data_IF_023634328065
#
_entry.id   IF_023634328065
#
_cell.length_a   1.000
_cell.length_b   1.000
_cell.length_c   1.000
_cell.angle_alpha   90.00
_cell.angle_beta   90.00
_cell.angle_gamma   90.00
#
_symmetry.space_group_name_H-M   'P 1'
#
loop_
_entity.id
_entity.type
_entity.pdbx_description
1 polymer ?
#
# COMPACT_ATOMS: atom_id res chain seq x y z
N UNK A 1 -27.93 40.87 -14.46
CA UNK A 1 -26.43 41.01 -13.79
C UNK A 1 -26.35 39.35 -13.67
N UNK A 2 -25.10 38.80 -13.96
CA UNK A 2 -24.51 37.32 -13.29
C UNK A 2 -24.93 37.15 -12.48
N UNK A 3 -25.28 35.87 -12.14
CA UNK A 3 -25.64 35.42 -11.00
C UNK A 3 -24.60 34.52 -9.85
N UNK A 4 -23.46 34.13 -10.61
CA UNK A 4 -22.28 34.03 -9.54
C UNK A 4 -21.33 34.14 -10.69
N UNK A 5 -19.92 34.92 -9.84
CA UNK A 5 -18.55 34.67 -10.37
C UNK A 5 -18.03 33.48 -9.62
N UNK A 6 -17.11 32.44 -9.89
CA UNK A 6 -16.54 31.67 -9.18
C UNK A 6 -14.89 32.19 -9.65
N UNK A 7 -13.88 32.41 -8.97
CA UNK A 7 -12.81 32.17 -8.90
C UNK A 7 -12.01 31.41 -8.26
N UNK A 8 -11.21 30.75 -8.95
CA UNK A 8 -9.82 29.76 -8.55
C UNK A 8 -8.35 30.77 -8.68
N UNK A 9 -7.74 30.66 -7.70
CA UNK A 9 -6.58 31.29 -7.87
C UNK A 9 -6.33 32.59 -8.78
N UNK A 10 -7.45 33.20 -8.39
CA UNK A 10 -7.69 34.77 -9.03
C UNK A 10 -8.09 34.90 -10.43
N UNK A 11 -7.93 33.84 -11.37
CA UNK A 11 -8.68 33.78 -12.38
C UNK A 11 -10.55 33.33 -12.59
N UNK A 12 -11.07 34.06 -13.35
CA UNK A 12 -12.33 33.69 -13.60
C UNK A 12 -12.36 31.91 -13.91
N UNK A 13 -13.39 31.34 -13.17
CA UNK A 13 -13.45 30.07 -13.27
C UNK A 13 -14.94 29.38 -13.23
N UNK A 14 -14.95 28.32 -14.21
CA UNK A 14 -16.42 27.76 -14.65
C UNK A 14 -16.27 26.09 -14.13
N UNK A 15 -17.47 25.79 -12.91
CA UNK A 15 -17.09 24.63 -12.39
C UNK A 15 -18.12 24.22 -12.76
N UNK A 16 -17.71 22.44 -13.46
CA UNK A 16 -18.51 21.09 -14.06
C UNK A 16 -18.65 20.46 -12.87
N UNK A 17 -19.37 19.90 -12.46
CA UNK A 17 -19.59 19.26 -11.78
C UNK A 17 -20.25 18.00 -12.13
N UNK A 18 -19.26 16.18 -11.84
CA UNK A 18 -19.89 15.15 -12.31
C UNK A 18 -19.64 14.15 -11.25
N UNK A 19 -20.71 13.46 -10.88
CA UNK A 19 -20.53 12.47 -10.03
C UNK A 19 -20.00 10.87 -10.85
N UNK A 20 -18.83 10.29 -10.29
CA UNK A 20 -18.98 8.77 -10.76
C UNK A 20 -19.77 8.04 -10.32
N UNK A 21 -19.89 7.13 -11.15
CA UNK A 21 -21.31 6.14 -11.24
C UNK A 21 -20.39 4.29 -10.96
N UNK A 22 -19.05 4.62 -10.40
CA UNK A 22 -18.52 3.74 -9.96
C UNK A 22 -17.39 3.49 -8.84
N UNK A 23 -16.66 2.40 -8.60
CA UNK A 23 -15.57 2.32 -7.24
C UNK A 23 -14.24 2.75 -7.85
N UNK A 24 -14.54 2.67 -9.02
CA UNK A 24 -12.65 3.10 -9.05
C UNK A 24 -12.60 4.68 -9.85
N UNK A 25 -12.58 5.34 -8.67
CA UNK A 25 -12.48 6.51 -8.89
C UNK A 25 -11.03 6.98 -9.65
N UNK A 26 -10.05 6.27 -9.58
CA UNK A 26 -8.79 6.27 -10.13
C UNK A 26 -8.74 6.28 -11.74
N UNK A 27 -9.44 5.08 -12.18
CA UNK A 27 -9.96 4.81 -13.86
C UNK A 27 -10.82 5.81 -14.30
N UNK A 28 -11.35 6.67 -13.39
CA UNK A 28 -12.45 7.46 -14.51
C UNK A 28 -11.79 8.22 -14.03
N UNK A 29 -10.70 9.10 -12.98
CA UNK A 29 -10.15 10.06 -13.34
C UNK A 29 -9.28 10.48 -14.52
N UNK A 30 -8.66 9.15 -14.91
CA UNK A 30 -7.65 8.64 -15.94
C UNK A 30 -8.03 9.01 -17.36
N UNK A 31 -9.43 8.83 -17.56
CA UNK A 31 -9.74 8.86 -19.01
C UNK A 31 -10.56 10.19 -19.17
N UNK A 32 -10.86 10.81 -17.83
CA UNK A 32 -11.75 12.12 -17.64
C UNK A 32 -10.44 12.83 -17.98
N UNK A 33 -9.63 12.85 -17.36
CA UNK A 33 -7.54 13.49 -17.75
C UNK A 33 -7.46 13.43 -19.43
N UNK A 34 -7.75 12.41 -19.52
CA UNK A 34 -6.85 11.90 -20.91
C UNK A 34 -8.13 13.11 -22.16
N UNK A 35 -9.18 12.99 -21.99
CA UNK A 35 -10.04 13.09 -22.89
C UNK A 35 -10.00 15.12 -22.15
N UNK A 36 -9.91 15.86 -21.28
CA UNK A 36 -9.52 16.56 -21.11
C UNK A 36 -8.23 17.18 -22.08
N UNK A 37 -7.60 16.98 -22.02
CA UNK A 37 -6.31 17.20 -22.59
C UNK A 37 -5.86 16.79 -24.29
N UNK A 38 -7.27 15.95 -25.01
CA UNK A 38 -7.62 15.84 -26.36
C UNK A 38 -8.84 16.83 -26.54
N UNK A 39 -9.08 17.76 -26.01
CA UNK A 39 -10.01 18.80 -25.95
C UNK A 39 -9.10 20.03 -26.45
N UNK A 40 -9.26 20.92 -27.60
CA UNK A 40 -9.01 21.60 -27.64
C UNK A 40 -9.51 23.01 -26.96
N UNK A 41 -9.01 23.69 -25.91
CA UNK A 41 -9.31 24.55 -25.38
C UNK A 41 -8.89 25.73 -25.77
N UNK A 42 -9.50 27.21 -25.86
CA UNK A 42 -9.23 27.94 -26.57
C UNK A 42 -7.90 28.73 -25.59
N UNK A 43 -7.23 29.29 -26.41
CA UNK A 43 -6.12 29.99 -25.79
C UNK A 43 -6.15 31.38 -24.66
N UNK A 44 -5.43 30.61 -23.69
CA UNK A 44 -5.34 31.11 -22.76
C UNK A 44 -6.44 30.58 -21.44
N UNK A 45 -7.10 29.30 -21.57
CA UNK A 45 -7.89 28.58 -20.93
C UNK A 45 -7.51 27.57 -20.18
N UNK A 46 -7.20 26.73 -19.17
CA UNK A 46 -6.58 25.51 -18.71
C UNK A 46 -8.30 25.33 -18.09
N UNK A 47 -7.78 23.71 -17.89
CA UNK A 47 -8.49 22.70 -17.77
C UNK A 47 -8.08 21.58 -16.48
N UNK A 48 -8.45 21.75 -14.67
CA UNK A 48 -7.66 21.02 -13.62
C UNK A 48 -9.08 20.35 -13.61
N UNK A 49 -8.54 18.82 -13.01
CA UNK A 49 -9.72 18.06 -12.23
C UNK A 49 -9.26 18.25 -10.56
N UNK A 50 -10.31 18.98 -10.60
CA UNK A 50 -10.21 18.95 -8.84
C UNK A 50 -11.18 18.13 -7.83
N UNK A 51 -10.88 18.27 -6.56
CA UNK A 51 -12.06 17.74 -5.63
C UNK A 51 -11.87 15.92 -4.95
N UNK A 52 -12.70 15.27 -5.61
CA UNK A 52 -12.12 13.47 -4.55
C UNK A 52 -10.91 13.06 -5.69
N UNK A 53 -10.55 13.59 -6.46
CA UNK A 53 -9.34 12.47 -7.12
C UNK A 53 -7.88 13.72 -6.78
N UNK A 54 -7.99 14.96 -6.36
CA UNK A 54 -7.18 15.77 -5.83
C UNK A 54 -6.81 15.47 -4.78
N UNK A 55 -7.91 15.05 -4.02
CA UNK A 55 -7.89 14.59 -2.39
C UNK A 55 -7.39 13.39 -2.45
N UNK A 56 -7.60 12.21 -3.70
CA UNK A 56 -6.80 10.98 -3.97
C UNK A 56 -5.54 11.04 -4.41
N UNK A 57 -5.19 11.68 -5.31
CA UNK A 57 -3.59 11.62 -4.97
C UNK A 57 -3.05 12.23 -4.67
N UNK A 58 -3.19 12.95 -3.75
CA UNK A 58 -2.09 13.74 -2.75
C UNK A 58 -1.89 12.88 -1.15
N UNK A 59 -3.52 12.19 -0.89
CA UNK A 59 -3.01 11.33 -0.12
C UNK A 59 -2.72 9.73 -0.78
N UNK A 60 -2.32 9.65 -1.63
CA UNK A 60 -1.38 8.93 -2.81
C UNK A 60 -0.19 9.10 -2.03
N UNK A 61 0.18 10.33 -2.49
CA UNK A 61 1.44 11.15 -2.46
C UNK A 61 2.20 10.71 -1.41
N UNK A 62 0.98 11.29 -0.22
CA UNK A 62 1.10 11.30 1.64
C UNK A 62 1.78 9.97 1.61
N UNK A 63 0.61 9.06 1.44
CA UNK A 63 1.13 7.54 1.29
C UNK A 63 2.23 6.76 1.04
N UNK A 64 2.29 6.97 -0.03
CA UNK A 64 4.21 6.50 -0.42
C UNK A 64 4.94 7.09 -0.01
N UNK A 65 5.02 8.69 0.56
CA UNK A 65 6.04 9.01 1.23
C UNK A 65 6.13 8.32 2.31
N UNK A 66 5.02 8.20 3.41
CA UNK A 66 4.81 7.24 4.46
C UNK A 66 5.34 5.90 4.76
N UNK A 67 5.36 5.26 3.16
CA UNK A 67 5.71 3.97 3.20
C UNK A 67 7.36 3.89 3.15
N UNK A 68 7.67 4.98 2.04
CA UNK A 68 9.27 5.38 2.39
C UNK A 68 9.69 5.52 3.66
N UNK A 69 9.07 6.37 4.38
CA UNK A 69 9.59 6.68 5.43
C UNK A 69 9.61 5.55 6.59
N UNK A 70 8.97 4.59 6.68
CA UNK A 70 8.64 3.44 7.37
C UNK A 70 9.58 2.75 7.16
N UNK A 71 9.48 2.71 5.86
CA UNK A 71 11.23 1.68 5.38
C UNK A 71 12.39 1.76 5.73
N UNK A 72 12.49 3.21 5.61
CA UNK A 72 13.55 3.91 6.28
C UNK A 72 14.04 3.75 7.77
N UNK A 73 13.07 4.33 8.17
CA UNK A 73 13.08 3.99 9.63
C UNK A 73 13.24 2.66 10.13
N UNK A 74 12.46 1.71 9.37
CA UNK A 74 13.11 -0.19 9.87
C UNK A 74 14.41 -0.44 9.09
N UNK A 75 14.76 0.01 8.36
CA UNK A 75 16.27 -0.31 7.96
C UNK A 75 17.15 0.52 9.19
N UNK A 76 16.92 1.56 9.86
CA UNK A 76 17.38 2.06 10.71
C UNK A 76 17.27 1.38 11.87
N UNK A 77 16.17 0.88 12.30
CA UNK A 77 16.01 0.35 13.64
C UNK A 77 17.10 -1.58 13.37
N UNK A 78 16.75 -2.12 12.06
CA UNK A 78 17.51 -3.19 11.86
C UNK A 78 19.15 -3.14 12.15
N UNK A 79 19.54 -1.88 11.60
CA UNK A 79 20.89 -1.69 11.62
C UNK A 79 21.35 -1.32 13.18
N UNK A 80 20.51 -0.88 13.68
CA UNK A 80 20.99 -0.83 15.05
C UNK A 80 20.98 -2.10 15.89
N UNK A 81 19.99 -3.01 15.75
CA UNK A 81 19.62 -3.86 16.39
C UNK A 81 20.31 -5.07 15.83
N UNK A 82 20.92 -5.69 14.49
CA UNK A 82 21.79 -6.14 14.39
C UNK A 82 23.35 -5.59 13.99
N UNK A 83 23.37 -4.86 13.80
CA UNK A 83 24.76 -4.12 14.47
C UNK A 83 25.58 -4.35 12.84
N UNK A 84 24.47 -4.63 11.86
CA UNK A 84 24.73 -5.33 10.04
C UNK A 84 24.54 -4.52 8.92
N UNK A 85 24.75 -4.39 7.77
CA UNK A 85 23.69 -3.34 6.76
C UNK A 85 23.45 -4.59 5.81
N UNK A 86 24.53 -5.15 6.00
CA UNK A 86 23.51 -6.58 5.16
C UNK A 86 22.64 -7.52 5.07
N UNK A 87 22.31 -7.46 6.33
CA UNK A 87 20.93 -8.21 7.32
C UNK A 87 19.99 -7.80 6.78
N UNK A 88 19.86 -6.07 7.38
CA UNK A 88 18.50 -5.64 7.00
C UNK A 88 18.51 -5.46 5.55
N UNK A 89 19.28 -5.36 4.55
CA UNK A 89 18.93 -5.24 3.32
C UNK A 89 18.27 -6.98 2.96
N UNK A 90 18.95 -7.55 3.36
CA UNK A 90 18.06 -8.65 3.11
C UNK A 90 16.76 -9.24 3.46
N UNK A 91 16.62 -8.59 4.86
CA UNK A 91 15.25 -8.30 5.19
C UNK A 91 14.00 -7.66 3.90
N UNK A 92 14.59 -6.02 3.55
CA UNK A 92 13.95 -5.56 2.75
C UNK A 92 13.60 -5.70 1.49
N UNK A 93 14.54 -6.79 0.72
CA UNK A 93 14.12 -7.81 -0.31
C UNK A 93 12.94 -8.35 -0.57
N UNK A 94 12.50 -8.90 1.16
CA UNK A 94 10.85 -9.65 1.19
C UNK A 94 9.80 -8.30 0.96
N UNK A 95 9.56 -6.98 0.86
CA UNK A 95 8.86 -6.09 0.95
C UNK A 95 7.78 -6.01 -0.23
N UNK A 96 9.15 -5.86 -1.16
CA UNK A 96 8.92 -5.92 -3.02
C UNK A 96 7.74 -7.19 -2.98
N UNK A 97 8.93 -8.48 -3.07
CA UNK A 97 7.70 -10.19 -2.82
C UNK A 97 6.18 -9.59 -2.10
N UNK A 98 6.53 -9.22 -0.81
CA UNK A 98 4.64 -8.83 -0.48
C UNK A 98 3.67 -7.83 -1.15
N UNK A 99 4.58 -6.90 -1.86
CA UNK A 99 3.74 -5.86 -2.38
C UNK A 99 3.35 -6.96 -3.83
N UNK A 100 3.84 -7.48 -4.62
CA UNK A 100 3.41 -8.44 -5.66
C UNK A 100 2.46 -9.06 -5.33
N UNK A 101 2.49 -9.68 -4.33
CA UNK A 101 1.87 -10.30 -3.97
C UNK A 101 0.18 -9.80 -3.44
N UNK A 102 0.29 -9.01 -2.85
CA UNK A 102 -0.91 -7.82 -3.07
C UNK A 102 -1.39 -7.38 -4.02
N UNK A 103 -0.81 -6.76 -4.99
CA UNK A 103 -1.32 -6.20 -6.19
C UNK A 103 -1.81 -7.40 -7.21
N UNK A 104 -1.49 -8.64 -7.10
CA UNK A 104 -1.48 -9.56 -7.59
C UNK A 104 -2.90 -10.11 -6.92
N UNK A 105 -3.04 -10.28 -5.88
CA UNK A 105 -4.37 -10.32 -5.54
C UNK A 105 -5.39 -9.55 -5.42
N UNK A 106 -4.93 -8.25 -5.03
CA UNK A 106 -6.37 -7.07 -6.20
C UNK A 106 -6.73 -6.65 -7.44
N UNK A 107 -5.76 -7.73 -8.37
CA UNK A 107 -5.86 -7.40 -10.15
C UNK A 107 -6.91 -8.99 -10.07
N UNK A 108 -7.15 -10.25 -9.25
CA UNK A 108 -7.46 -11.29 -9.21
C UNK A 108 -8.95 -11.06 -8.98
N UNK A 109 -8.90 -10.36 -7.89
CA UNK A 109 -10.24 -10.01 -7.28
C UNK A 109 -10.60 -9.03 -8.14
N UNK A 110 -10.38 -8.12 -8.82
CA UNK A 110 -10.83 -7.14 -9.69
C UNK A 110 -11.09 -5.12 -8.44
N UNK A 111 -10.38 -5.62 -7.70
CA UNK A 111 -10.43 -4.28 -6.47
C UNK A 111 -9.81 -3.64 -6.97
N UNK A 112 -10.16 -2.25 -6.90
CA UNK A 112 -9.16 -1.00 -7.35
C UNK A 112 -8.13 -0.46 -6.21
N UNK A 113 -7.28 -0.23 -7.07
CA UNK A 113 -5.86 0.61 -5.85
C UNK A 113 -5.99 1.73 -4.84
N UNK A 114 -6.80 1.61 -4.04
CA UNK A 114 -7.57 2.93 -3.20
C UNK A 114 -6.67 3.29 -2.50
N UNK A 115 -7.17 3.87 -1.43
CA UNK A 115 -6.73 4.55 -0.48
C UNK A 115 -6.51 3.64 0.74
N UNK A 116 -7.66 2.72 0.78
CA UNK A 116 -7.81 1.95 1.70
C UNK A 116 -6.23 0.56 1.49
N UNK A 117 -6.27 0.01 -0.13
CA UNK A 117 -5.55 -0.66 -0.38
C UNK A 117 -3.76 -0.26 -0.06
N UNK A 118 -3.50 1.09 -0.12
CA UNK A 118 -2.42 1.76 0.36
C UNK A 118 -2.05 1.93 1.92
N UNK A 119 -2.86 1.78 2.84
CA UNK A 119 -3.24 1.79 4.19
C UNK A 119 -2.49 -0.08 4.47
N UNK A 120 -3.48 -1.09 3.66
CA UNK A 120 -3.51 -2.36 3.84
C UNK A 120 -1.80 -2.35 3.24
N UNK A 121 -1.06 -1.97 2.43
CA UNK A 121 0.32 -2.02 2.30
C UNK A 121 1.02 -1.79 3.40
N UNK A 122 0.81 -0.44 3.94
CA UNK A 122 1.67 -0.06 4.65
C UNK A 122 1.47 -0.74 5.98
N UNK A 123 0.49 -1.49 6.55
CA UNK A 123 0.34 -2.47 7.25
C UNK A 123 0.82 -4.27 6.73
N UNK A 124 1.05 -4.59 5.46
CA UNK A 124 1.55 -5.57 5.00
C UNK A 124 3.24 -5.42 5.40
N UNK A 125 4.25 -4.14 5.32
CA UNK A 125 5.36 -3.93 5.79
C UNK A 125 5.84 -4.10 7.01
N UNK A 126 4.83 -4.34 8.03
CA UNK A 126 5.17 -4.29 9.17
C UNK A 126 4.82 -6.15 9.97
N UNK A 127 3.91 -6.24 9.55
CA UNK A 127 3.76 -8.03 9.01
C UNK A 127 5.03 -8.53 8.49
N UNK A 128 4.93 -8.35 7.47
CA UNK A 128 6.06 -9.24 7.02
C UNK A 128 7.86 -8.96 7.50
N UNK A 129 8.35 -7.74 7.90
CA UNK A 129 8.99 -7.15 8.48
C UNK A 129 9.48 -7.94 9.85
N UNK A 130 8.49 -7.81 10.59
CA UNK A 130 8.09 -8.62 12.34
C UNK A 130 8.55 -9.94 11.82
N UNK A 131 7.66 -10.63 10.92
CA UNK A 131 8.36 -12.05 10.60
C UNK A 131 9.87 -12.43 9.80
N UNK A 132 9.82 -11.53 9.59
CA UNK A 132 11.60 -11.49 8.66
C UNK A 132 12.36 -11.45 9.85
N UNK A 133 12.68 -10.52 11.23
CA UNK A 133 13.30 -9.93 12.38
C UNK A 133 13.56 -11.25 13.23
N UNK A 134 12.28 -11.72 13.94
CA UNK A 134 12.61 -13.19 14.59
C UNK A 134 13.53 -13.79 13.87
N UNK A 135 12.97 -14.11 12.74
CA UNK A 135 13.70 -15.33 11.88
C UNK A 135 15.42 -14.86 11.33
N UNK A 136 15.80 -13.65 11.58
CA UNK A 136 17.14 -13.81 11.55
C UNK A 136 17.62 -13.59 12.78
N UNK A 137 17.24 -12.86 13.75
CA UNK A 137 17.40 -12.84 14.80
C UNK A 137 17.67 -14.72 15.39
N UNK A 138 16.91 -15.26 15.84
CA UNK A 138 17.11 -16.74 15.47
C UNK A 138 17.83 -17.55 14.68
N UNK A 139 18.46 -17.57 13.64
CA UNK A 139 19.30 -17.38 12.53
C UNK A 139 20.90 -17.37 13.20
N UNK A 140 20.65 -15.88 13.62
CA UNK A 140 22.21 -15.27 14.23
C UNK A 140 22.04 -15.80 15.72
N UNK A 141 21.18 -16.29 16.54
CA UNK A 141 21.43 -16.73 18.12
C UNK A 141 22.25 -18.08 17.16
N UNK A 142 21.88 -19.17 16.87
CA UNK A 142 22.50 -20.55 15.83
C UNK A 142 23.67 -19.81 15.51
N UNK A 143 24.39 -18.70 14.84
CA UNK A 143 25.35 -19.16 14.43
C UNK A 143 26.30 -18.40 15.57
N UNK A 144 25.70 -17.19 16.71
CA UNK A 144 26.68 -16.85 17.93
C UNK A 144 27.03 -18.46 18.49
N UNK A 145 26.11 -19.42 18.89
CA UNK A 145 26.57 -20.99 19.24
C UNK A 145 27.48 -21.39 18.38
N UNK A 146 27.30 -21.15 17.18
CA UNK A 146 28.88 -21.96 16.57
C UNK A 146 28.47 -22.96 15.11
N UNK A 147 26.84 -22.81 15.40
CA UNK A 147 26.45 -23.24 14.33
C UNK A 147 26.87 -22.64 12.82
N UNK A 148 27.13 -23.51 11.37
CA UNK A 148 26.84 -23.19 10.47
C UNK A 148 26.41 -22.43 9.71
N UNK A 149 26.47 -21.65 8.78
CA UNK A 149 25.05 -21.01 8.11
C UNK A 149 24.35 -21.58 7.51
N UNK A 150 24.32 -22.60 6.78
CA UNK A 150 23.11 -23.34 5.99
C UNK A 150 22.79 -24.39 7.37
N UNK A 151 23.32 -24.98 8.75
CA UNK A 151 22.42 -25.76 9.68
C UNK A 151 21.92 -24.32 10.59
N UNK A 152 22.38 -23.15 10.53
CA UNK A 152 21.89 -22.01 11.28
C UNK A 152 20.08 -21.84 10.56
N UNK A 153 20.39 -21.97 9.34
CA UNK A 153 19.12 -21.17 8.19
C UNK A 153 18.32 -22.30 8.65
N UNK A 154 18.51 -23.96 8.67
CA UNK A 154 18.08 -24.75 8.18
C UNK A 154 17.03 -24.77 9.94
N UNK A 155 17.69 -25.07 10.79
CA UNK A 155 17.11 -25.07 12.04
C UNK A 155 16.19 -23.36 12.63
N UNK A 156 16.67 -22.66 12.43
CA UNK A 156 16.26 -21.41 12.19
C UNK A 156 14.25 -21.31 11.48
N UNK A 157 14.82 -22.02 10.37
CA UNK A 157 13.46 -22.27 9.31
C UNK A 157 12.47 -23.44 10.56
N UNK A 158 13.11 -24.33 10.51
CA UNK A 158 12.52 -25.56 11.15
C UNK A 158 11.52 -24.57 12.59
N UNK A 159 12.05 -23.95 13.36
CA UNK A 159 11.78 -23.63 14.62
C UNK A 159 10.50 -22.58 14.74
N UNK A 160 10.78 -21.60 13.43
CA UNK A 160 9.93 -20.59 13.00
C UNK A 160 8.82 -20.71 12.22
N UNK A 161 9.24 -22.25 11.46
CA UNK A 161 7.96 -22.54 10.41
C UNK A 161 6.21 -22.53 10.66
N UNK A 162 6.36 -23.55 11.86
CA UNK A 162 4.96 -23.38 12.74
C UNK A 162 4.52 -22.03 13.35
N UNK A 163 5.29 -21.29 13.93
CA UNK A 163 5.10 -19.82 14.17
C UNK A 163 4.59 -18.50 13.44
N UNK A 164 5.36 -18.63 11.97
CA UNK A 164 4.81 -17.82 10.89
C UNK A 164 4.04 -18.80 10.70
N UNK A 165 3.48 -19.88 10.13
CA UNK A 165 2.14 -20.16 9.68
C UNK A 165 0.83 -20.19 10.78
N UNK A 166 0.94 -20.22 11.59
CA UNK A 166 0.21 -19.94 13.18
C UNK A 166 -0.25 -18.37 12.50
N UNK A 167 0.58 -17.47 12.71
CA UNK A 167 -0.30 -16.13 12.34
C UNK A 167 -0.10 -15.68 11.49
N UNK A 168 0.16 -16.10 10.02
CA UNK A 168 -0.34 -15.65 8.82
C UNK A 168 -2.22 -16.46 8.38
N UNK A 169 -2.21 -17.51 9.25
CA UNK A 169 -3.54 -18.18 9.05
C UNK A 169 -4.15 -17.43 9.57
N UNK A 170 -3.77 -17.01 11.18
CA UNK A 170 -4.93 -16.12 12.03
C UNK A 170 -5.08 -14.83 11.69
N UNK A 171 -4.10 -14.01 10.83
CA UNK A 171 -4.19 -13.26 9.77
C UNK A 171 -5.52 -13.20 8.80
N UNK A 172 -5.01 -13.75 8.17
CA UNK A 172 -5.70 -14.64 7.08
C UNK A 172 -7.78 -14.61 7.31
N UNK A 173 -7.78 -16.00 8.20
CA UNK A 173 -8.85 -15.75 8.91
C UNK A 173 -9.64 -14.86 9.68
N UNK A 174 -8.83 -13.70 10.06
CA UNK A 174 -9.21 -12.79 10.57
C UNK A 174 -10.04 -11.26 9.53
N UNK A 175 -9.50 -11.59 8.45
CA UNK A 175 -9.50 -10.68 7.53
C UNK A 175 -10.48 -11.22 6.03
N UNK A 176 -10.66 -12.78 6.00
CA UNK A 176 -11.26 -13.20 4.84
C UNK A 176 -12.81 -12.62 5.06
N UNK A 177 -13.52 -12.50 6.08
CA UNK A 177 -14.76 -11.64 6.02
C UNK A 177 -15.18 -10.24 5.23
N UNK A 178 -13.92 -9.28 5.44
CA UNK A 178 -13.51 -8.32 4.66
C UNK A 178 -13.48 -8.43 3.69
N UNK A 179 -12.45 -9.03 3.11
CA UNK A 179 -11.90 -9.33 2.15
C UNK A 179 -12.74 -9.63 0.80
N UNK A 180 -13.68 -10.55 1.66
CA UNK A 180 -15.06 -11.51 0.66
C UNK A 180 -16.16 -10.35 0.78
N UNK A 181 -16.54 -8.86 1.36
CA UNK A 181 -17.18 -8.22 1.18
C UNK A 181 -18.33 -8.83 1.78
N UNK A 182 -18.46 -9.71 2.75
CA UNK A 182 -19.71 -10.11 3.44
C UNK A 182 -20.26 -8.91 4.50
N UNK A 183 -19.37 -7.90 4.67
CA UNK A 183 -19.57 -7.05 5.71
C UNK A 183 -20.33 -6.06 4.78
N UNK A 184 -21.65 -5.87 4.48
CA UNK A 184 -22.32 -5.02 3.76
C UNK A 184 -22.35 -3.27 4.47
N UNK A 185 -22.51 -2.28 3.76
CA UNK A 185 -21.99 -1.24 3.93
C UNK A 185 -20.84 -0.70 4.06
N UNK A 186 -20.00 -1.61 4.62
CA UNK A 186 -18.24 -0.83 4.86
C UNK A 186 -17.52 -1.18 3.68
N UNK A 187 -17.96 -2.29 2.60
CA UNK A 187 -16.94 -2.94 2.17
C UNK A 187 -16.52 -2.18 0.97
N UNK A 188 -16.17 -0.47 0.69
CA UNK A 188 -15.98 0.45 -0.14
C UNK A 188 -13.94 0.68 0.73
N UNK A 189 -14.16 0.55 2.01
CA UNK A 189 -12.99 0.60 2.67
C UNK A 189 -12.13 -0.71 3.21
N UNK A 190 -13.36 -1.09 3.86
CA UNK A 190 -12.79 -2.75 4.05
C UNK A 190 -12.29 -4.03 3.72
N UNK A 191 -13.01 -3.68 1.84
CA UNK A 191 -12.35 -5.17 1.19
C UNK A 191 -11.02 -4.67 0.60
N UNK A 192 -10.56 -3.50 0.03
CA UNK A 192 -9.22 -3.85 -0.73
C UNK A 192 -8.02 -3.77 -0.40
N UNK A 193 -8.42 -3.27 1.87
CA UNK A 193 -7.56 -3.65 2.78
C UNK A 193 -7.49 -4.89 3.18
N UNK A 194 -8.46 -5.55 3.40
CA UNK A 194 -8.59 -6.77 4.28
C UNK A 194 -8.21 -8.18 2.95
N UNK A 195 -7.76 -7.68 0.89
CA UNK A 195 -7.42 -8.14 0.19
C UNK A 195 -5.58 -8.18 0.18
N UNK A 196 -5.12 -6.76 0.56
CA UNK A 196 -3.80 -6.83 0.62
C UNK A 196 -3.31 -7.47 1.72
N UNK A 197 -3.65 -7.57 2.88
CA UNK A 197 -3.13 -8.26 3.76
C UNK A 197 -3.61 -9.25 4.42
#
# INVERSE_FOLDING_TARGET
>A
GPVSMTRIDGQRSATVTAKPVGDNTGAVSTDLAAKIDALDLPEGATATIGGVTEDQNEAFMQLGLAMLAAIAIVFMLLVATFRSLVQPLILLVSVPFAATGALALLLITGTPLGVPAMIGMLMLIGIVVTNAIVLIDLINQYRAQGLGIMEAVIEGGRHRFRPIIMTALATIFALLPMALGVTGEGGFISQPLGVVV
#
